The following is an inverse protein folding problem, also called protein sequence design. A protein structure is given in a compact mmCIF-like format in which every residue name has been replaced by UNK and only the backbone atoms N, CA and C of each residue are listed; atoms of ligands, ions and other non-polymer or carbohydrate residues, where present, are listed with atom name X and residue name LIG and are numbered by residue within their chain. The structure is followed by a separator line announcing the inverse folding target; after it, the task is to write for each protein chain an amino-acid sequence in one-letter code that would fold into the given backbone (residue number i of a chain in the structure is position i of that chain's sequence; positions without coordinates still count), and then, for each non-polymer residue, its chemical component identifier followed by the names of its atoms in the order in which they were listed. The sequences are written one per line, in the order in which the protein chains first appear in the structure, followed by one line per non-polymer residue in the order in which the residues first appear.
data_IF_349137852639
#
_entry.id   IF_349137852639
#
_cell.length_a   1.000
_cell.length_b   1.000
_cell.length_c   1.000
_cell.angle_alpha   90.00
_cell.angle_beta   90.00
_cell.angle_gamma   90.00
#
_symmetry.space_group_name_H-M   'P 1'
#
loop_
_entity.id
_entity.type
_entity.pdbx_description
1 polymer ?
#
# COMPACT_ATOMS: atom_id res chain seq x y z
N UNK A 1 15.94 -3.20 1.23
CA UNK A 1 14.60 -3.89 0.77
C UNK A 1 13.74 -2.69 2.09
N UNK A 2 12.64 -2.53 0.93
CA UNK A 2 11.60 -1.03 1.65
C UNK A 2 10.04 -1.79 1.81
N UNK A 3 9.57 -1.40 2.72
CA UNK A 3 8.23 -1.63 3.06
C UNK A 3 7.39 -1.22 2.36
N UNK A 4 6.34 -1.75 1.55
CA UNK A 4 4.99 -1.11 1.37
C UNK A 4 4.13 -0.65 2.10
N UNK A 5 3.08 0.23 1.90
CA UNK A 5 2.16 0.48 2.78
C UNK A 5 1.48 -0.80 3.41
N UNK A 6 1.33 -1.84 2.85
CA UNK A 6 0.00 -2.68 3.66
C UNK A 6 1.26 -3.36 4.07
N UNK A 7 2.48 -4.14 4.08
CA UNK A 7 3.12 -4.21 5.16
C UNK A 7 3.75 -3.60 6.44
N UNK A 8 4.00 -2.15 5.82
CA UNK A 8 3.94 -1.23 6.81
C UNK A 8 2.86 -1.42 8.05
N UNK A 9 1.39 -1.19 7.35
CA UNK A 9 0.02 -1.45 8.15
C UNK A 9 -0.30 -2.70 8.93
N UNK A 10 0.57 -3.59 8.55
CA UNK A 10 0.08 -4.81 9.27
C UNK A 10 1.61 -4.87 10.25
N UNK A 11 2.87 -4.49 10.29
CA UNK A 11 4.00 -4.28 11.36
C UNK A 11 3.07 -3.47 12.21
N UNK A 12 2.78 -1.89 11.71
CA UNK A 12 2.04 -1.24 12.62
C UNK A 12 1.48 -1.84 13.60
N UNK A 13 0.39 -2.43 13.17
CA UNK A 13 -0.63 -2.95 14.13
C UNK A 13 -0.26 -3.90 15.04
N UNK A 14 0.85 -4.72 14.59
CA UNK A 14 1.39 -6.16 15.62
C UNK A 14 2.20 -5.34 16.60
N UNK A 15 3.08 -3.78 16.12
CA UNK A 15 3.93 -3.42 16.98
C UNK A 15 3.23 -2.38 18.01
N UNK A 16 1.82 -1.72 17.30
CA UNK A 16 1.03 -1.27 18.42
C UNK A 16 0.28 -2.05 19.41
N UNK A 17 -0.13 -3.54 19.43
CA UNK A 17 -0.50 -4.35 20.37
C UNK A 17 0.28 -4.56 21.49
N UNK A 18 -0.72 -4.66 22.72
CA UNK A 18 0.33 -5.02 23.84
C UNK A 18 0.30 -6.46 24.11
N UNK A 19 -0.44 -7.17 23.88
CA UNK A 19 -0.64 -8.59 23.68
C UNK A 19 -0.54 -9.56 22.29
N UNK A 20 0.02 -10.77 22.15
CA UNK A 20 -0.48 -11.23 20.67
C UNK A 20 -1.55 -11.81 19.98
N UNK A 21 -1.22 -11.31 19.09
CA UNK A 21 -2.46 -10.91 18.03
C UNK A 21 -2.82 -12.46 16.72
N UNK A 22 -3.98 -12.45 17.08
CA UNK A 22 -4.53 -14.01 16.76
C UNK A 22 -4.46 -13.92 15.27
N UNK A 23 -3.91 -14.86 14.26
CA UNK A 23 -4.05 -14.43 12.96
C UNK A 23 -5.27 -13.97 12.27
N UNK A 24 -6.28 -14.37 13.01
CA UNK A 24 -7.87 -14.62 12.57
C UNK A 24 -8.70 -12.76 12.94
N UNK A 25 -7.73 -12.30 13.23
CA UNK A 25 -7.99 -11.19 13.82
C UNK A 25 -7.18 -10.47 12.88
N UNK A 26 -6.09 -10.63 12.39
CA UNK A 26 -5.02 -9.49 11.54
C UNK A 26 -6.35 -9.84 10.30
N UNK A 27 -6.83 -11.33 9.40
CA UNK A 27 -7.13 -11.09 8.61
C UNK A 27 -8.83 -10.03 9.08
N UNK A 28 -9.45 -9.87 9.66
CA UNK A 28 -10.05 -9.25 10.10
C UNK A 28 -10.06 -7.95 10.16
N UNK A 29 -9.04 -7.50 10.63
CA UNK A 29 -8.25 -5.88 10.28
C UNK A 29 -8.08 -5.70 9.59
N UNK A 30 -7.20 -6.29 8.30
CA UNK A 30 -6.74 -5.82 7.72
C UNK A 30 -6.98 -6.27 6.30
N UNK A 31 -8.25 -7.13 6.24
CA UNK A 31 -9.09 -7.20 4.95
C UNK A 31 -8.13 -8.54 4.09
N UNK A 32 -7.28 -8.82 4.96
CA UNK A 32 -6.48 -9.74 3.79
C UNK A 32 -6.52 -11.36 4.08
N UNK A 33 -6.35 -12.41 3.18
CA UNK A 33 -6.40 -13.72 2.70
C UNK A 33 -5.26 -13.93 3.94
N UNK A 34 -5.41 -15.12 4.97
CA UNK A 34 -4.53 -15.72 5.75
C UNK A 34 -2.94 -15.99 5.52
N UNK A 35 -3.19 -16.09 3.96
CA UNK A 35 -2.26 -16.81 3.09
C UNK A 35 -1.07 -15.54 2.65
N UNK A 36 -1.89 -14.21 2.93
CA UNK A 36 -1.57 -12.93 2.06
C UNK A 36 -0.56 -12.67 3.45
N UNK A 37 -0.99 -12.38 4.98
CA UNK A 37 -0.88 -12.40 6.20
C UNK A 37 1.18 -13.18 6.05
N UNK A 38 0.71 -14.48 6.10
CA UNK A 38 1.91 -15.34 6.03
C UNK A 38 3.33 -14.63 5.00
N UNK A 39 2.96 -14.30 4.03
CA UNK A 39 3.98 -14.08 2.57
C UNK A 39 4.38 -12.21 3.32
N UNK A 40 3.32 -11.17 3.80
CA UNK A 40 3.78 -9.97 4.16
C UNK A 40 4.58 -10.56 5.40
N UNK A 41 4.15 -11.57 6.39
CA UNK A 41 5.19 -11.09 7.32
C UNK A 41 6.45 -11.85 6.96
N UNK A 42 6.77 -12.81 5.98
CA UNK A 42 8.14 -13.16 5.67
C UNK A 42 8.94 -11.80 5.44
N UNK A 43 8.02 -10.93 4.25
CA UNK A 43 9.08 -9.47 3.44
C UNK A 43 9.40 -8.71 4.59
N UNK A 44 8.14 -8.40 5.70
CA UNK A 44 8.30 -8.19 7.04
C UNK A 44 9.48 -8.50 7.87
N UNK A 45 10.06 -10.05 8.09
CA UNK A 45 11.10 -10.23 8.72
C UNK A 45 11.82 -10.48 8.24
N UNK A 46 11.94 -10.52 6.89
CA UNK A 46 13.24 -9.92 5.95
C UNK A 46 14.03 -8.57 6.13
N UNK A 47 12.91 -7.61 6.25
CA UNK A 47 12.91 -6.10 6.30
C UNK A 47 13.73 -5.99 8.04
N UNK A 48 13.18 -6.46 9.19
CA UNK A 48 14.13 -6.11 10.16
C UNK A 48 14.99 -6.63 10.25
N UNK A 49 15.13 -7.90 9.72
CA UNK A 49 16.67 -8.24 9.62
C UNK A 49 17.75 -7.29 9.38
N UNK A 50 17.07 -6.59 8.02
CA UNK A 50 18.25 -5.58 7.54
C UNK A 50 18.59 -4.51 8.23
N UNK A 51 17.36 -4.23 9.14
CA UNK A 51 17.35 -3.00 10.13
C UNK A 51 18.28 -3.51 11.61
N UNK A 52 18.87 -4.79 11.75
CA UNK A 52 19.15 -5.53 12.82
C UNK A 52 18.28 -5.33 14.20
N UNK A 53 16.83 -5.77 13.59
CA UNK A 53 15.55 -6.10 14.56
C UNK A 53 15.44 -7.50 15.05
N UNK A 54 15.01 -7.86 15.54
CA UNK A 54 14.10 -9.41 15.63
C UNK A 54 13.16 -9.36 15.08
N UNK A 55 12.74 -10.32 14.46
CA UNK A 55 11.59 -10.75 13.87
C UNK A 55 10.44 -10.43 14.20
N UNK A 56 8.68 -10.93 13.71
CA UNK A 56 7.93 -10.93 14.08
C UNK A 56 7.37 -12.83 14.67
N UNK A 57 7.16 -13.29 15.98
CA UNK A 57 7.33 -14.51 16.30
C UNK A 57 5.66 -14.84 16.48
N UNK A 58 5.35 -16.21 16.69
CA UNK A 58 4.67 -16.99 16.77
C UNK A 58 4.20 -17.22 18.39
N UNK A 59 3.84 -16.45 19.36
CA UNK A 59 3.68 -16.96 20.71
C UNK A 59 1.91 -18.31 20.74
N UNK A 60 2.33 -19.43 20.88
CA UNK A 60 1.58 -20.56 20.61
C UNK A 60 0.23 -20.28 21.82
N UNK A 61 -0.55 -20.72 20.31
CA UNK A 61 -2.11 -20.07 21.19
C UNK A 61 -2.66 -19.22 21.50
N UNK A 62 -1.81 -18.22 21.80
CA UNK A 62 -2.16 -16.52 21.50
C UNK A 62 -1.91 -15.63 20.97
N UNK A 63 -1.41 -16.09 19.60
CA UNK A 63 -1.22 -15.40 18.15
C UNK A 63 0.48 -14.32 18.04
N UNK A 64 0.32 -13.56 16.90
CA UNK A 64 1.75 -12.86 16.36
C UNK A 64 2.26 -12.09 17.64
N UNK A 65 3.61 -11.51 17.93
CA UNK A 65 4.21 -11.01 18.28
C UNK A 65 4.82 -10.05 17.68
N UNK A 66 5.74 -8.86 18.95
CA UNK A 66 6.82 -8.37 17.92
C UNK A 66 7.70 -8.32 19.54
N UNK A 67 8.96 -8.92 19.20
CA UNK A 67 10.08 -8.74 20.45
C UNK A 67 10.05 -7.35 21.16
N UNK A 68 9.75 -7.01 22.66
CA UNK A 68 10.27 -6.17 23.29
C UNK A 68 11.27 -5.12 22.65
N UNK A 69 12.30 -6.15 22.44
CA UNK A 69 13.53 -5.03 21.86
C UNK A 69 13.23 -4.31 20.49
N UNK A 70 12.95 -5.20 19.80
CA UNK A 70 12.70 -4.90 18.22
C UNK A 70 11.60 -3.60 18.63
N UNK A 71 10.01 -3.87 19.51
CA UNK A 71 9.23 -2.83 19.37
C UNK A 71 10.06 -1.54 20.46
N UNK A 72 10.95 -1.65 20.94
CA UNK A 72 11.38 -0.38 21.75
C UNK A 72 12.03 0.65 20.71
N UNK A 73 13.09 -0.38 19.81
CA UNK A 73 13.60 0.41 19.19
C UNK A 73 12.93 0.88 17.72
N UNK A 74 11.59 0.70 17.65
CA UNK A 74 10.94 0.94 16.03
C UNK A 74 9.74 2.07 17.02
N UNK A 75 9.84 2.07 18.83
CA UNK A 75 9.20 3.56 19.07
C UNK A 75 9.98 4.29 19.01
N UNK A 76 11.53 4.40 19.03
CA UNK A 76 12.45 5.87 19.38
C UNK A 76 12.41 6.42 18.18
N UNK A 77 12.64 5.39 17.28
CA UNK A 77 12.14 6.17 15.67
C UNK A 77 11.37 6.94 15.39
N UNK A 78 10.20 7.11 16.15
CA UNK A 78 8.63 7.93 16.35
C UNK A 78 8.87 8.84 16.54
N UNK A 79 9.93 10.09 16.71
CA UNK A 79 10.06 11.29 16.32
C UNK A 79 10.10 12.22 15.18
N UNK A 80 10.22 10.86 14.50
CA UNK A 80 9.91 11.22 12.72
C UNK A 80 8.58 10.30 12.55
N UNK A 81 7.50 11.77 11.96
CA UNK A 81 6.23 11.11 12.14
C UNK A 81 6.09 9.61 11.15
N UNK A 82 4.50 8.98 11.50
CA UNK A 82 3.89 8.32 10.48
C UNK A 82 4.57 8.32 9.24
N UNK A 83 4.66 10.37 8.62
CA UNK A 83 5.21 10.02 7.41
C UNK A 83 6.37 9.66 6.90
N UNK A 84 7.09 9.00 7.70
CA UNK A 84 8.59 8.50 7.26
C UNK A 84 8.18 6.80 6.77
N UNK A 85 7.55 6.17 7.10
CA UNK A 85 6.98 4.87 6.39
C UNK A 85 6.83 4.98 4.91
N UNK A 86 7.85 5.12 4.26
CA UNK A 86 8.20 5.42 2.99
C UNK A 86 6.59 4.53 2.33
N UNK A 87 5.49 5.68 2.09
CA UNK A 87 4.23 5.32 1.68
C UNK A 87 4.08 4.78 0.10
N UNK A 88 3.97 3.51 -0.30
CA UNK A 88 3.82 3.34 -1.38
C UNK A 88 2.39 2.71 -1.40
N UNK A 89 1.91 3.26 -2.77
CA UNK A 89 0.58 2.68 -2.89
C UNK A 89 0.44 1.45 -3.03
N UNK A 90 -0.56 0.83 -3.53
CA UNK A 90 -1.22 -0.72 -3.90
C UNK A 90 -1.64 -0.59 -5.65
N UNK A 91 -1.53 -1.61 -5.94
CA UNK A 91 -2.19 -1.62 -7.49
C UNK A 91 -3.25 -0.74 -7.32
N UNK A 92 -4.28 -1.32 -6.29
CA UNK A 92 -6.15 -1.07 -6.56
C UNK A 92 -6.04 0.81 -6.39
N UNK A 93 -5.18 1.17 -5.54
CA UNK A 93 -5.07 2.11 -4.58
C UNK A 93 -4.78 3.50 -6.03
N UNK A 94 -3.89 3.09 -6.67
CA UNK A 94 -3.49 3.52 -7.84
C UNK A 94 -4.39 3.53 -8.72
N UNK A 95 -5.05 2.43 -9.17
CA UNK A 95 -6.40 2.41 -9.89
C UNK A 95 -7.95 3.46 -9.64
N UNK A 96 -7.86 3.34 -8.36
CA UNK A 96 -8.67 4.31 -7.90
C UNK A 96 -8.51 5.52 -7.89
N UNK A 97 -7.61 5.70 -7.90
CA UNK A 97 -6.92 7.10 -7.67
C UNK A 97 -6.94 7.87 -9.00
N UNK A 98 -6.49 7.08 -10.47
CA UNK A 98 -6.48 7.29 -11.62
C UNK A 98 -7.83 7.43 -12.21
N UNK A 99 -8.94 6.63 -11.87
CA UNK A 99 -10.32 6.72 -11.72
C UNK A 99 -10.90 7.76 -11.17
N UNK A 100 -10.56 8.68 -9.82
CA UNK A 100 -11.29 9.44 -8.92
C UNK A 100 -10.55 10.66 -10.22
N UNK A 101 -9.24 10.44 -10.55
CA UNK A 101 -8.66 12.43 -11.11
C UNK A 101 -9.67 12.27 -12.57
N UNK A 102 -9.55 11.25 -13.57
CA UNK A 102 -10.87 11.25 -14.62
C UNK A 102 -12.10 11.61 -14.16
N UNK A 103 -12.54 11.26 -13.36
CA UNK A 103 -14.02 11.75 -13.05
C UNK A 103 -14.09 12.94 -12.30
N UNK A 104 -13.45 13.10 -11.35
CA UNK A 104 -13.76 14.51 -10.62
C UNK A 104 -12.34 16.00 -11.12
N UNK A 105 -11.96 15.39 -11.55
CA UNK A 105 -10.76 16.47 -12.08
C UNK A 105 -10.39 16.31 -13.52
N UNK A 106 -11.08 16.07 -14.55
CA UNK A 106 -11.49 16.17 -15.86
C UNK A 106 -10.14 16.86 -16.98
N UNK A 107 -9.92 18.12 -16.29
CA UNK A 107 -8.86 18.86 -17.09
C UNK A 107 -7.52 18.40 -16.65
N UNK A 108 -7.30 17.71 -15.63
CA UNK A 108 -5.92 17.79 -15.05
C UNK A 108 -5.34 16.98 -15.65
N UNK A 109 -6.09 15.34 -15.88
CA UNK A 109 -6.42 14.19 -16.25
C UNK A 109 -5.04 13.63 -17.01
N UNK A 110 -4.29 14.25 -16.79
CA UNK A 110 -3.02 14.21 -18.01
C UNK A 110 -2.08 12.76 -17.34
N UNK A 111 -1.65 12.00 -18.74
CA UNK A 111 -0.77 11.21 -18.87
C UNK A 111 0.72 11.50 -17.46
N UNK A 112 0.96 12.59 -17.66
CA UNK A 112 1.89 13.34 -16.77
C UNK A 112 1.65 12.86 -15.01
N UNK A 113 0.33 14.00 -15.16
CA UNK A 113 -0.66 13.98 -13.87
C UNK A 113 -0.56 12.12 -12.95
N UNK A 114 -0.92 11.50 -13.96
CA UNK A 114 -1.53 10.50 -13.55
C UNK A 114 -0.11 9.31 -13.32
N UNK A 115 1.49 9.83 -13.76
CA UNK A 115 2.68 9.33 -13.71
C UNK A 115 3.12 9.82 -12.03
N UNK A 116 2.78 11.13 -11.91
CA UNK A 116 2.78 11.91 -10.69
C UNK A 116 2.65 11.27 -9.62
N UNK A 117 1.17 10.96 -9.73
CA UNK A 117 0.31 10.75 -8.44
C UNK A 117 0.44 9.23 -8.18
N UNK A 118 1.08 8.96 -9.18
CA UNK A 118 0.87 6.69 -8.88
C UNK A 118 2.36 6.53 -9.13
N UNK A 119 3.30 7.35 -9.21
CA UNK A 119 4.80 6.39 -9.71
C UNK A 119 4.91 5.30 -10.57
N UNK A 120 3.43 5.06 -11.47
CA UNK A 120 3.77 4.44 -12.26
C UNK A 120 4.43 4.82 -13.87
N UNK A 121 5.15 3.76 -14.47
CA UNK A 121 5.33 3.80 -15.47
C UNK A 121 4.19 4.43 -16.59
N UNK A 122 4.31 5.29 -18.04
CA UNK A 122 3.78 5.58 -18.95
C UNK A 122 2.87 4.50 -19.34
N UNK A 123 3.53 3.42 -19.57
CA UNK A 123 3.11 2.16 -20.32
C UNK A 123 2.46 1.48 -19.32
N UNK A 124 2.73 1.35 -18.09
CA UNK A 124 1.51 1.13 -16.87
C UNK A 124 0.64 1.44 -16.60
N UNK A 125 0.47 2.86 -17.06
CA UNK A 125 -0.65 4.08 -16.61
C UNK A 125 -1.72 3.63 -18.23
N UNK A 126 -1.09 3.66 -19.07
CA UNK A 126 -1.47 3.24 -20.81
C UNK A 126 -2.26 2.21 -20.39
N UNK A 127 -2.20 0.67 -19.89
CA UNK A 127 -2.53 -0.22 -19.99
C UNK A 127 -3.13 -0.08 -18.66
N UNK A 128 -3.54 0.57 -17.54
CA UNK A 128 -4.92 0.78 -16.77
C UNK A 128 -5.67 1.77 -17.24
N UNK A 129 -5.44 2.52 -18.13
CA UNK A 129 -6.46 3.50 -18.82
C UNK A 129 -7.21 2.74 -19.69
N UNK A 130 -6.76 1.63 -20.33
CA UNK A 130 -7.07 0.75 -21.08
C UNK A 130 -8.43 0.04 -20.52
N UNK A 131 -7.97 -0.63 -19.14
CA UNK A 131 -8.98 -1.43 -18.12
C UNK A 131 -9.93 -0.53 -18.17
N UNK A 132 -10.00 0.82 -17.69
CA UNK A 132 -10.76 1.42 -17.08
C UNK A 132 -11.78 2.19 -18.13
N UNK A 133 -11.29 2.09 -18.99
CA UNK A 133 -12.07 2.48 -20.73
C UNK A 133 -13.63 1.14 -20.68
N UNK A 134 -12.86 0.19 -20.64
CA UNK A 134 -13.66 -1.14 -21.12
C UNK A 134 -14.21 -0.87 -19.77
N UNK A 135 -14.21 -0.63 -18.21
CA UNK A 135 -15.18 -1.06 -17.35
C UNK A 135 -16.36 0.43 -17.28
N UNK A 136 -15.69 1.69 -17.76
CA UNK A 136 -16.41 2.67 -17.88
C UNK A 136 -17.47 2.78 -18.97
N UNK A 137 -17.31 1.92 -20.31
CA UNK A 137 -17.75 1.78 -21.77
C UNK A 137 -19.02 0.64 -20.89
N UNK A 138 -18.98 -0.34 -19.57
CA UNK A 138 -19.67 -1.14 -19.07
C UNK A 138 -21.11 -0.30 -18.37
N UNK A 139 -20.33 0.71 -17.62
CA UNK A 139 -21.24 1.61 -17.28
C UNK A 139 -22.02 2.85 -17.80
N UNK A 140 -21.66 2.34 -19.20
CA UNK A 140 -22.54 3.47 -19.88
C UNK A 140 -21.47 4.85 -20.20
N UNK A 141 -20.27 5.37 -19.53
CA UNK A 141 -19.53 6.14 -19.65
C UNK A 141 -18.63 6.00 -20.72
N UNK A 142 -18.36 7.23 -21.47
CA UNK A 142 -17.19 7.28 -22.73
C UNK A 142 -16.14 7.81 -22.33
N UNK A 143 -14.96 7.32 -22.08
CA UNK A 143 -14.05 8.22 -22.00
C UNK A 143 -13.01 8.32 -23.28
N UNK A 144 -12.57 9.63 -23.42
CA UNK A 144 -11.78 9.50 -25.03
C UNK A 144 -10.44 10.50 -24.25
N UNK A 145 -9.87 10.28 -25.80
CA UNK A 145 -8.60 11.69 -25.32
C UNK A 145 -8.62 12.79 -26.18
N UNK A 146 -8.03 13.60 -25.43
CA UNK A 146 -8.06 15.08 -25.91
C UNK A 146 -6.50 15.81 -25.72
N UNK A 147 -6.03 15.88 -26.82
CA UNK A 147 -4.70 16.48 -27.15
C UNK A 147 -4.47 17.84 -26.64
N UNK A 148 -3.72 18.20 -25.60
CA UNK A 148 -3.20 19.36 -25.03
C UNK A 148 -2.93 20.07 -26.15
N UNK A 149 -3.77 21.41 -26.07
CA UNK A 149 -3.63 22.63 -27.13
C UNK A 149 -2.51 23.52 -26.83
N UNK A 150 -1.29 23.41 -26.95
CA UNK A 150 -0.07 24.39 -26.42
C UNK A 150 -0.99 25.72 -26.62
N UNK A 151 -0.53 26.16 -25.87
CA UNK A 151 -0.87 27.79 -25.34
C UNK A 151 0.52 28.12 -25.15
N UNK A 152 1.17 28.40 -26.21
CA UNK A 152 2.15 29.16 -26.00
C UNK A 152 2.51 29.99 -25.43
#
# INVERSE_FOLDING_TARGET
MVLDKRRAHLLSIIQHSTDPIPTKDLVTRTNLSQRTIYYDLDQINSWLRTQGLEPIESQHGKGLFLPPASKSKLMVSKDQSFEDWQYQLSRQEREVLIKAKILLEEQDASMQRFMDLTSMSRGTIAKEIKEIKQEFSKAGLRLYYKKGSDTG
#
